data_IF_540752636525
#
_entry.id   IF_540752636525
#
_cell.length_a   1.000
_cell.length_b   1.000
_cell.length_c   1.000
_cell.angle_alpha   90.00
_cell.angle_beta   90.00
_cell.angle_gamma   90.00
#
_symmetry.space_group_name_H-M   'P 1'
#
loop_
_entity.id
_entity.type
_entity.pdbx_description
1 polymer ?
#
# COMPACT_ATOMS: atom_id res chain seq x y z
N UNK A 1 -35.58 51.37 -4.44
CA UNK A 1 -35.38 50.67 -3.24
C UNK A 1 -33.76 50.54 -2.64
N UNK A 2 -33.44 50.65 -1.57
CA UNK A 2 -32.51 50.98 -1.18
C UNK A 2 -31.43 50.18 -0.81
N UNK A 3 -30.35 50.26 -1.09
CA UNK A 3 -29.28 48.75 -0.28
C UNK A 3 -29.42 48.25 0.03
N UNK A 4 -29.48 48.57 1.70
CA UNK A 4 -29.76 48.09 2.44
C UNK A 4 -31.19 47.31 2.89
N UNK A 5 -32.11 47.87 2.48
CA UNK A 5 -33.43 46.85 2.10
C UNK A 5 -33.21 45.90 1.35
N UNK A 6 -32.50 46.10 -0.11
CA UNK A 6 -32.05 44.68 -0.82
C UNK A 6 -31.08 44.31 -0.19
N UNK A 7 -29.87 44.71 0.25
CA UNK A 7 -29.37 43.51 1.28
C UNK A 7 -30.12 42.68 2.16
N UNK A 8 -31.25 42.97 3.34
CA UNK A 8 -31.67 42.55 3.83
C UNK A 8 -32.82 42.06 3.08
N UNK A 9 -33.21 41.62 1.73
CA UNK A 9 -33.85 40.58 0.85
C UNK A 9 -33.68 39.64 0.65
N UNK A 10 -32.11 40.15 0.21
CA UNK A 10 -30.98 38.83 -0.48
C UNK A 10 -30.49 38.48 0.43
N UNK A 11 -30.26 38.43 2.04
CA UNK A 11 -29.59 37.97 2.63
C UNK A 11 -27.73 38.44 2.63
N UNK A 12 -28.42 39.16 2.18
CA UNK A 12 -26.03 40.37 2.12
C UNK A 12 -26.36 41.07 2.78
N UNK A 13 -24.97 42.00 3.50
CA UNK A 13 -24.61 43.23 4.10
C UNK A 13 -24.89 43.74 2.92
N UNK A 14 -25.56 45.28 3.63
CA UNK A 14 -25.31 46.60 2.46
C UNK A 14 -24.30 46.67 1.97
N UNK A 15 -22.88 46.60 2.58
CA UNK A 15 -21.60 46.57 1.86
C UNK A 15 -21.34 45.49 0.68
N UNK A 16 -21.64 44.65 1.17
CA UNK A 16 -21.86 43.73 -0.23
C UNK A 16 -22.75 44.03 -1.54
N UNK A 17 -23.94 44.50 -1.28
CA UNK A 17 -24.78 45.20 -2.17
C UNK A 17 -24.00 46.33 -3.05
N UNK A 18 -23.21 47.27 -1.98
CA UNK A 18 -22.71 48.21 -2.75
C UNK A 18 -21.59 47.96 -3.26
N UNK A 19 -20.56 47.01 -3.34
CA UNK A 19 -19.36 46.54 -4.09
C UNK A 19 -19.96 45.44 -5.36
N UNK A 20 -21.35 45.23 -5.49
CA UNK A 20 -21.80 44.91 -6.88
C UNK A 20 -22.20 46.24 -7.50
N UNK A 21 -22.87 46.55 -6.42
CA UNK A 21 -23.18 48.00 -7.38
C UNK A 21 -21.85 48.92 -8.09
N UNK A 22 -20.63 49.15 -7.39
CA UNK A 22 -19.62 49.75 -7.75
C UNK A 22 -18.65 49.02 -9.05
N UNK A 23 -19.20 47.43 -8.79
CA UNK A 23 -18.38 46.65 -9.89
C UNK A 23 -19.49 46.73 -11.40
N UNK A 24 -20.53 47.74 -11.19
CA UNK A 24 -21.92 47.56 -12.22
C UNK A 24 -23.14 46.61 -12.62
N UNK A 25 -22.78 45.30 -11.67
CA UNK A 25 -23.57 44.81 -11.68
C UNK A 25 -24.49 44.82 -11.43
N UNK A 26 -24.70 45.59 -10.59
CA UNK A 26 -26.36 45.77 -9.78
C UNK A 26 -26.70 47.35 -10.17
N UNK A 27 -27.86 48.00 -10.83
CA UNK A 27 -28.14 49.53 -10.81
C UNK A 27 -29.26 49.49 -9.64
N UNK A 28 -29.43 50.53 -9.12
CA UNK A 28 -30.46 51.13 -7.52
C UNK A 28 -31.39 51.52 -8.07
N UNK A 29 -30.95 51.99 -9.57
CA UNK A 29 -32.08 53.42 -10.25
C UNK A 29 -33.06 52.38 -10.58
N UNK A 30 -33.12 51.01 -10.89
CA UNK A 30 -34.26 50.31 -11.44
C UNK A 30 -35.09 49.40 -10.62
N UNK A 31 -36.35 49.29 -10.82
CA UNK A 31 -37.25 48.97 -9.82
C UNK A 31 -36.33 47.40 -9.21
N UNK A 32 -36.98 47.20 -8.05
CA UNK A 32 -36.52 46.12 -7.29
C UNK A 32 -36.60 44.79 -7.73
N UNK A 33 -37.30 44.15 -8.69
CA UNK A 33 -37.63 43.12 -9.38
C UNK A 33 -36.49 42.96 -10.33
N UNK A 34 -35.98 44.14 -11.23
CA UNK A 34 -35.06 43.94 -11.90
C UNK A 34 -34.14 43.91 -11.31
N UNK A 35 -33.60 44.48 -10.12
CA UNK A 35 -32.08 44.37 -9.52
C UNK A 35 -32.39 42.72 -8.68
N UNK A 36 -33.22 42.16 -8.42
CA UNK A 36 -33.00 40.55 -7.82
C UNK A 36 -33.07 39.84 -9.29
N UNK A 37 -33.44 40.35 -10.36
CA UNK A 37 -32.94 39.41 -11.58
C UNK A 37 -31.71 39.73 -12.07
N UNK A 38 -31.52 40.80 -12.09
CA UNK A 38 -29.76 41.14 -12.29
C UNK A 38 -28.51 40.27 -10.84
N UNK A 39 -28.98 40.45 -9.96
CA UNK A 39 -28.61 39.47 -8.86
C UNK A 39 -28.34 38.16 -9.31
N UNK A 40 -29.52 37.29 -9.56
CA UNK A 40 -29.81 35.92 -9.60
C UNK A 40 -29.18 35.80 -10.87
N UNK A 41 -29.16 36.50 -11.79
CA UNK A 41 -28.19 36.33 -13.55
C UNK A 41 -26.53 35.85 -13.40
N UNK A 42 -26.29 37.11 -12.17
CA UNK A 42 -24.78 37.01 -11.87
C UNK A 42 -24.58 35.87 -11.25
N UNK A 43 -25.35 35.28 -9.80
CA UNK A 43 -25.33 33.94 -9.25
C UNK A 43 -25.03 32.84 -10.11
N UNK A 44 -25.53 33.08 -11.71
CA UNK A 44 -25.76 31.76 -12.17
C UNK A 44 -25.01 31.50 -13.18
N UNK A 45 -24.37 33.06 -13.71
CA UNK A 45 -22.89 32.86 -14.30
C UNK A 45 -21.81 32.73 -13.24
N UNK A 46 -21.68 33.12 -12.35
CA UNK A 46 -20.68 32.87 -11.11
C UNK A 46 -20.87 30.75 -11.02
N UNK A 47 -21.63 30.38 -10.96
CA UNK A 47 -22.06 28.88 -10.83
C UNK A 47 -21.24 28.44 -12.15
N UNK A 48 -22.01 29.00 -13.46
CA UNK A 48 -21.87 28.16 -14.97
C UNK A 48 -20.26 28.45 -14.46
N UNK A 49 -19.16 29.92 -14.20
CA UNK A 49 -18.18 29.77 -14.01
C UNK A 49 -17.20 29.00 -13.46
N UNK A 50 -17.71 28.43 -12.19
CA UNK A 50 -17.18 27.77 -11.09
C UNK A 50 -17.03 25.99 -11.54
N UNK A 51 -18.16 25.83 -12.48
CA UNK A 51 -18.53 25.00 -12.99
C UNK A 51 -17.45 23.73 -14.05
N UNK A 52 -17.32 25.51 -14.91
CA UNK A 52 -16.44 25.39 -16.22
C UNK A 52 -15.30 25.36 -15.73
N UNK A 53 -14.95 26.40 -15.03
CA UNK A 53 -13.20 26.23 -14.53
C UNK A 53 -12.75 24.69 -13.47
N UNK A 54 -13.45 23.72 -13.28
CA UNK A 54 -13.14 22.69 -12.78
C UNK A 54 -12.95 22.90 -11.14
N UNK A 55 -13.39 23.85 -10.82
CA UNK A 55 -13.45 24.72 -9.50
C UNK A 55 -14.27 23.48 -8.64
N UNK A 56 -15.35 22.16 -9.23
CA UNK A 56 -16.25 21.35 -8.38
C UNK A 56 -14.78 20.58 -7.98
N UNK A 57 -14.36 20.13 -9.34
CA UNK A 57 -13.40 19.24 -9.53
C UNK A 57 -12.25 19.03 -8.68
N UNK A 58 -11.79 20.52 -8.54
CA UNK A 58 -10.48 20.44 -7.69
C UNK A 58 -10.74 19.89 -5.84
N UNK A 59 -12.06 20.58 -5.35
CA UNK A 59 -12.81 19.55 -4.43
C UNK A 59 -12.52 18.51 -3.91
N UNK A 60 -13.03 17.77 -5.01
CA UNK A 60 -13.15 16.30 -5.23
C UNK A 60 -11.99 16.11 -5.27
N UNK A 61 -11.22 15.70 -6.22
CA UNK A 61 -9.58 15.40 -6.27
C UNK A 61 -8.78 15.88 -5.09
N UNK A 62 -9.00 17.07 -4.65
CA UNK A 62 -8.41 17.28 -2.65
C UNK A 62 -8.95 16.19 -1.80
N UNK A 63 -10.22 15.99 -2.28
CA UNK A 63 -11.04 14.79 -1.20
C UNK A 63 -10.25 13.28 -1.13
N UNK A 64 -10.23 12.93 -2.63
CA UNK A 64 -9.06 11.72 -2.86
C UNK A 64 -7.79 11.89 -2.48
N UNK A 65 -7.02 13.22 -2.52
CA UNK A 65 -5.83 13.08 -2.74
C UNK A 65 -5.52 13.08 -0.46
N UNK A 66 -6.55 13.10 -0.08
CA UNK A 66 -6.73 13.29 1.70
C UNK A 66 -7.23 12.09 2.12
N UNK A 67 -8.02 11.01 1.30
CA UNK A 67 -8.03 10.09 1.55
C UNK A 67 -6.73 9.09 1.47
N UNK A 68 -5.89 9.42 0.42
CA UNK A 68 -5.19 8.34 0.10
C UNK A 68 -4.03 8.61 0.73
N UNK A 69 -3.82 9.93 1.21
CA UNK A 69 -2.97 10.52 2.56
C UNK A 69 -3.58 9.71 4.10
N UNK A 70 -4.23 9.74 4.06
CA UNK A 70 -5.22 9.08 5.19
C UNK A 70 -4.02 7.18 5.45
N UNK A 71 -4.52 7.08 3.99
CA UNK A 71 -3.95 5.33 3.53
C UNK A 71 -2.62 5.14 3.88
N UNK A 72 -1.80 5.93 3.66
CA UNK A 72 -0.33 6.02 3.50
C UNK A 72 0.28 6.30 4.94
N UNK A 73 -0.64 6.89 6.21
CA UNK A 73 -0.70 7.24 6.76
C UNK A 73 -0.95 5.88 7.75
N UNK A 74 -1.89 5.41 7.89
CA UNK A 74 -2.29 4.08 8.47
C UNK A 74 -1.19 3.00 7.82
N UNK A 75 -0.97 2.92 7.07
CA UNK A 75 0.27 2.00 6.38
C UNK A 75 1.50 1.51 7.06
N UNK A 76 1.87 2.80 6.78
CA UNK A 76 2.99 3.47 8.00
C UNK A 76 3.34 3.31 9.62
N UNK A 77 2.04 3.54 9.92
CA UNK A 77 1.46 2.81 11.09
C UNK A 77 1.50 1.69 11.88
N UNK A 78 1.41 0.86 10.32
CA UNK A 78 1.07 -0.65 10.70
C UNK A 78 2.16 -1.28 10.12
N UNK A 79 3.11 -0.58 10.02
CA UNK A 79 4.69 -0.98 9.65
C UNK A 79 5.29 -0.65 11.18
N UNK A 80 5.14 0.58 11.64
CA UNK A 80 5.66 1.08 12.98
C UNK A 80 5.08 -0.31 14.13
N UNK A 81 4.02 -0.34 13.85
CA UNK A 81 3.45 -1.17 14.90
C UNK A 81 3.80 -3.08 14.55
N UNK A 82 4.77 -3.25 13.69
CA UNK A 82 5.00 -4.46 13.53
C UNK A 82 4.16 -5.25 12.68
N UNK A 83 2.79 -4.87 12.52
CA UNK A 83 1.76 -5.77 11.63
C UNK A 83 1.77 -5.57 10.05
N UNK A 84 2.41 -4.95 9.75
CA UNK A 84 3.38 -5.06 8.07
C UNK A 84 4.52 -5.28 7.99
N UNK A 85 4.86 -5.93 7.91
CA UNK A 85 6.59 -6.13 7.18
C UNK A 85 7.10 -5.56 6.12
N UNK A 86 7.97 -4.82 5.83
CA UNK A 86 8.14 -4.86 3.85
C UNK A 86 8.48 -5.94 3.55
N UNK A 87 7.99 -6.91 2.61
CA UNK A 87 8.21 -8.16 1.48
C UNK A 87 9.63 -7.99 1.23
N UNK A 88 10.40 -6.82 0.89
CA UNK A 88 11.71 -6.96 0.64
C UNK A 88 12.75 -7.04 1.60
N UNK A 89 12.20 -6.81 2.97
CA UNK A 89 12.99 -6.91 4.34
C UNK A 89 13.12 -8.17 4.71
N UNK A 90 12.25 -8.85 4.25
CA UNK A 90 11.80 -10.23 4.58
C UNK A 90 12.53 -11.33 3.59
N UNK A 91 12.86 -10.93 2.21
CA UNK A 91 13.44 -11.66 1.43
C UNK A 91 15.02 -11.70 1.37
N UNK A 92 15.49 -10.34 1.63
CA UNK A 92 16.77 -10.54 2.12
C UNK A 92 16.82 -10.60 3.41
N UNK A 93 16.37 -10.72 4.51
CA UNK A 93 16.98 -11.53 5.28
C UNK A 93 16.63 -12.97 5.27
N UNK A 94 15.93 -13.61 4.38
CA UNK A 94 15.74 -15.30 4.25
C UNK A 94 16.59 -15.23 3.51
N UNK A 95 16.91 -14.96 2.59
CA UNK A 95 17.89 -14.61 1.41
C UNK A 95 19.55 -14.88 2.83
N UNK A 96 20.00 -13.95 3.72
CA UNK A 96 20.65 -13.79 4.21
C UNK A 96 21.28 -15.37 4.81
N UNK A 97 20.38 -15.41 5.55
CA UNK A 97 19.82 -16.33 6.25
C UNK A 97 20.29 -18.03 6.15
N UNK A 98 19.80 -18.62 4.56
CA UNK A 98 19.98 -19.48 3.44
C UNK A 98 21.66 -19.13 2.96
N UNK A 99 21.83 -18.32 3.12
CA UNK A 99 22.98 -18.50 2.58
C UNK A 99 24.23 -18.53 3.22
N UNK A 100 24.08 -18.16 4.60
CA UNK A 100 24.68 -18.43 5.95
C UNK A 100 24.61 -20.31 6.16
N UNK A 101 23.27 -20.77 6.14
CA UNK A 101 23.20 -22.19 6.37
C UNK A 101 23.84 -23.01 5.66
N UNK A 102 23.84 -22.66 3.91
CA UNK A 102 24.44 -23.28 3.11
C UNK A 102 26.30 -23.71 3.09
N UNK A 103 26.82 -21.93 3.62
CA UNK A 103 28.27 -22.10 4.27
C UNK A 103 28.29 -22.87 5.09
N UNK A 104 27.51 -23.46 6.18
CA UNK A 104 27.33 -23.97 7.47
C UNK A 104 27.24 -25.31 6.98
N UNK A 105 26.86 -26.02 6.03
CA UNK A 105 26.32 -26.74 5.37
C UNK A 105 27.08 -27.55 4.52
N UNK A 106 28.17 -26.23 3.74
CA UNK A 106 29.33 -27.17 2.86
C UNK A 106 30.72 -27.17 3.84
N UNK A 107 30.69 -26.75 4.60
CA UNK A 107 31.96 -27.08 6.08
C UNK A 107 31.80 -28.40 6.76
N UNK A 108 30.44 -29.14 6.69
CA UNK A 108 30.16 -30.27 7.37
C UNK A 108 31.14 -31.58 6.72
N UNK A 109 31.58 -31.66 5.70
CA UNK A 109 31.83 -32.81 5.53
C UNK A 109 33.49 -32.62 5.59
N UNK A 110 34.36 -31.54 5.86
CA UNK A 110 35.39 -31.07 6.09
C UNK A 110 35.66 -31.44 7.43
N UNK A 111 34.68 -30.95 8.14
CA UNK A 111 34.70 -30.91 10.01
C UNK A 111 34.33 -32.90 9.78
N UNK A 112 33.78 -33.15 9.69
CA UNK A 112 33.72 -34.52 9.61
C UNK A 112 34.81 -35.41 9.26
N UNK A 113 35.37 -35.72 8.37
CA UNK A 113 36.77 -36.23 8.03
C UNK A 113 37.85 -35.47 9.17
N UNK A 114 37.89 -33.68 9.50
CA UNK A 114 38.83 -33.90 10.82
C UNK A 114 39.05 -34.91 12.28
N UNK A 115 37.04 -35.16 12.12
CA UNK A 115 36.84 -35.73 13.74
C UNK A 115 36.87 -37.12 13.56
N UNK A 116 36.60 -37.93 12.51
CA UNK A 116 36.51 -39.36 12.12
C UNK A 116 37.62 -39.57 10.88
N UNK A 117 39.16 -39.53 11.18
CA UNK A 117 40.10 -39.91 10.43
C UNK A 117 40.05 -40.98 9.23
N UNK A 118 39.52 -41.68 10.21
CA UNK A 118 39.27 -43.20 9.25
C UNK A 118 37.93 -43.35 8.40
N UNK A 119 37.24 -42.93 8.46
CA UNK A 119 36.06 -42.48 7.29
C UNK A 119 36.58 -42.60 6.07
N UNK A 120 36.16 -43.83 5.17
CA UNK A 120 36.58 -43.38 3.85
C UNK A 120 36.41 -42.25 3.03
N UNK A 121 36.95 -41.73 2.23
CA UNK A 121 36.24 -40.65 1.43
C UNK A 121 35.03 -40.85 0.65
N UNK A 122 34.44 -41.86 0.33
CA UNK A 122 33.73 -42.14 -0.59
C UNK A 122 32.56 -41.65 0.23
N UNK A 123 32.20 -42.39 1.46
CA UNK A 123 31.16 -41.94 2.44
C UNK A 123 31.32 -40.72 2.74
N UNK A 124 32.34 -39.40 3.05
CA UNK A 124 32.63 -38.28 3.21
C UNK A 124 31.46 -37.65 1.77
N UNK A 125 31.97 -38.07 0.92
CA UNK A 125 31.53 -37.48 -0.86
C UNK A 125 30.28 -37.73 -0.82
N UNK A 126 29.45 -38.93 0.33
CA UNK A 126 27.83 -39.25 0.07
C UNK A 126 27.76 -38.24 1.07
N UNK A 127 28.12 -38.10 2.20
CA UNK A 127 27.42 -36.69 2.70
C UNK A 127 27.39 -35.57 2.35
N UNK A 128 28.73 -35.75 1.91
CA UNK A 128 28.12 -34.08 0.74
C UNK A 128 27.34 -33.81 -0.37
N UNK A 129 27.36 -35.22 -1.14
CA UNK A 129 25.94 -35.01 -2.16
C UNK A 129 24.84 -34.87 -1.67
N UNK A 130 24.37 -35.81 -0.17
CA UNK A 130 23.37 -35.21 0.51
C UNK A 130 23.06 -34.17 1.18
N UNK A 131 23.93 -33.09 1.35
CA UNK A 131 24.25 -32.29 1.78
C UNK A 131 23.49 -30.89 0.44
N UNK A 132 24.29 -31.67 -0.93
CA UNK A 132 24.14 -30.82 -1.81
C UNK A 132 22.94 -30.96 -2.48
N UNK A 133 21.72 -31.92 -2.18
CA UNK A 133 20.53 -32.37 -2.86
C UNK A 133 19.31 -31.61 -1.61
N UNK A 134 19.92 -31.65 -0.61
CA UNK A 134 18.58 -30.57 0.62
C UNK A 134 18.98 -29.52 -0.01
N UNK A 135 20.37 -28.51 0.00
CA UNK A 135 20.70 -27.35 -0.28
C UNK A 135 19.48 -27.00 -1.56
N UNK A 136 19.98 -28.13 -2.90
CA UNK A 136 19.13 -27.90 -3.94
C UNK A 136 17.69 -27.38 -3.76
N UNK A 137 16.72 -28.21 -2.88
CA UNK A 137 15.78 -28.62 -2.84
C UNK A 137 14.94 -27.34 -2.10
N UNK A 138 16.00 -26.61 -1.18
CA UNK A 138 15.11 -25.31 -0.35
C UNK A 138 15.53 -24.08 -1.47
N UNK A 139 16.77 -24.36 -2.34
CA UNK A 139 16.53 -22.99 -3.24
C UNK A 139 16.11 -23.52 -4.00
N UNK A 140 15.05 -24.47 -4.33
CA UNK A 140 13.95 -24.41 -5.70
C UNK A 140 12.66 -24.24 -4.96
N UNK A 141 12.61 -24.02 -3.72
CA UNK A 141 11.21 -23.58 -2.96
C UNK A 141 10.80 -22.16 -3.60
N UNK A 142 9.59 -22.29 -3.95
CA UNK A 142 8.71 -20.91 -4.34
C UNK A 142 7.59 -20.82 -3.55
N UNK A 143 6.86 -19.44 -3.66
CA UNK A 143 5.65 -19.67 -2.72
C UNK A 143 4.65 -20.38 -3.68
N UNK A 144 4.60 -20.72 -5.07
CA UNK A 144 3.71 -21.96 -5.17
C UNK A 144 3.23 -23.00 -4.28
N UNK A 145 5.04 -23.88 -3.70
CA UNK A 145 4.57 -25.24 -3.30
C UNK A 145 3.97 -24.50 -1.97
N UNK A 146 4.11 -23.84 -1.12
CA UNK A 146 3.55 -23.20 0.37
C UNK A 146 2.21 -23.46 0.24
N UNK A 147 1.06 -22.98 -0.93
CA UNK A 147 0.26 -23.24 -1.17
C UNK A 147 -0.19 -24.66 -1.91
N UNK A 148 -0.14 -25.98 -2.25
CA UNK A 148 -0.26 -26.72 -2.26
C UNK A 148 0.56 -28.03 -1.06
N UNK A 149 1.14 -27.46 -0.10
CA UNK A 149 1.35 -28.12 1.33
C UNK A 149 0.11 -28.36 1.88
N UNK A 150 -1.08 -29.41 1.50
CA UNK A 150 -1.57 -29.93 2.51
C UNK A 150 -0.77 -30.66 3.55
N UNK A 151 -0.96 -30.87 5.15
CA UNK A 151 0.31 -31.40 5.84
C UNK A 151 0.26 -32.83 5.71
N UNK A 152 0.21 -33.41 4.36
CA UNK A 152 0.11 -34.90 4.68
C UNK A 152 1.93 -35.16 4.11
N UNK A 153 3.10 -34.96 4.75
CA UNK A 153 4.05 -35.52 5.46
C UNK A 153 4.09 -36.75 5.77
N UNK A 154 3.63 -37.84 5.56
CA UNK A 154 3.65 -39.36 5.36
C UNK A 154 4.95 -39.64 5.24
N UNK A 155 5.90 -39.38 6.46
CA UNK A 155 7.38 -40.48 6.51
C UNK A 155 7.14 -41.09 6.66
N UNK A 156 6.67 -42.40 5.73
CA UNK A 156 6.33 -43.95 5.84
C UNK A 156 8.18 -44.42 5.71
N UNK A 157 8.29 -44.87 7.55
CA UNK A 157 9.55 -45.31 7.98
C UNK A 157 9.15 -46.75 8.00
N UNK A 158 8.63 -47.01 6.42
CA UNK A 158 8.60 -48.88 6.80
C UNK A 158 10.31 -49.49 6.89
N UNK A 159 10.66 -49.58 8.22
CA UNK A 159 11.80 -50.69 8.10
C UNK A 159 11.18 -52.05 7.41
N UNK A 160 12.23 -52.75 6.62
CA UNK A 160 12.06 -53.84 5.79
C UNK A 160 13.53 -54.25 7.01
N UNK A 161 13.00 -55.83 7.95
CA UNK A 161 13.66 -57.08 7.82
C UNK A 161 13.07 -57.61 8.70
N UNK A 162 12.76 -58.96 7.76
CA UNK A 162 13.18 -60.26 8.28
C UNK A 162 13.43 -60.86 9.49
N UNK A 163 12.94 -61.70 10.10
CA UNK A 163 13.29 -63.03 10.33
C UNK A 163 13.04 -63.39 12.52
N UNK A 164 12.23 -64.06 12.10
CA UNK A 164 11.80 -65.02 13.63
C UNK A 164 11.68 -66.33 13.65
N UNK A 165 12.78 -66.72 13.68
CA UNK A 165 13.47 -67.84 14.28
C UNK A 165 12.54 -69.08 14.36
#
# INVERSE_FOLDING_TARGET
MTQAQFGSLVGISQQAVGNLVGRGVLDTSVPGIQLLQAYCSHLREQAAGRAANGDLDLATERAGLAREQRIRVALQNAVTQKQLMPAVLIEEILAKAGARIAGIFDAIPGAVRRRVPGLPAEEINAIGAEIARVRNIAASMSLADIRDDDPDVTVDDEPDEEGEI
#
